data_IF_427933445939
#
_entry.id   IF_427933445939
#
_cell.length_a   1.000
_cell.length_b   1.000
_cell.length_c   1.000
_cell.angle_alpha   90.00
_cell.angle_beta   90.00
_cell.angle_gamma   90.00
#
_symmetry.space_group_name_H-M   'P 1'
#
loop_
_entity.id
_entity.type
_entity.pdbx_description
1 polymer ?
#
# COMPACT_ATOMS: atom_id res chain seq x y z
N UNK A 1 -2.03 -55.68 4.53
CA UNK A 1 -1.48 -54.83 5.38
C UNK A 1 -1.82 -53.39 5.33
N UNK A 2 -3.14 -52.57 5.11
CA UNK A 2 -3.17 -51.34 4.92
C UNK A 2 -4.18 -51.05 5.98
N UNK A 3 -3.17 -50.25 7.34
CA UNK A 3 -3.95 -49.96 8.23
C UNK A 3 -4.57 -48.48 7.86
N UNK A 4 -6.05 -48.64 8.10
CA UNK A 4 -7.03 -47.61 8.31
C UNK A 4 -6.41 -46.29 9.63
N UNK A 5 -6.26 -45.13 9.32
CA UNK A 5 -5.81 -44.28 9.98
C UNK A 5 -7.36 -43.37 9.75
N UNK A 6 -7.86 -43.53 11.06
CA UNK A 6 -9.26 -42.90 11.57
C UNK A 6 -8.54 -41.16 11.33
N UNK A 7 -9.65 -40.23 10.98
CA UNK A 7 -9.79 -39.09 11.12
C UNK A 7 -10.13 -38.48 12.46
N UNK A 8 -9.09 -37.65 13.42
CA UNK A 8 -9.10 -37.78 14.80
C UNK A 8 -10.29 -35.68 14.57
N UNK A 9 -11.00 -35.78 15.48
CA UNK A 9 -12.00 -34.55 15.42
C UNK A 9 -11.58 -33.43 15.55
N UNK A 10 -11.39 -32.47 14.83
CA UNK A 10 -11.42 -31.11 14.96
C UNK A 10 -12.66 -30.42 14.93
N UNK A 11 -12.51 -29.73 16.15
CA UNK A 11 -13.91 -29.05 16.32
C UNK A 11 -13.78 -27.66 16.14
N UNK A 12 -14.95 -27.65 14.78
CA UNK A 12 -15.24 -26.21 14.34
C UNK A 12 -15.88 -25.41 15.34
N UNK A 13 -15.47 -24.54 15.68
CA UNK A 13 -16.88 -23.41 16.56
C UNK A 13 -16.69 -22.29 15.72
N UNK A 14 -18.16 -22.27 15.53
CA UNK A 14 -18.14 -20.65 14.54
C UNK A 14 -19.10 -19.84 15.43
N UNK A 15 -18.83 -18.77 15.36
CA UNK A 15 -19.06 -17.40 16.31
C UNK A 15 -19.51 -16.71 14.70
N UNK A 16 -20.64 -16.58 14.73
CA UNK A 16 -21.62 -15.44 13.97
C UNK A 16 -22.20 -14.18 14.70
N UNK A 17 -21.42 -13.18 14.96
CA UNK A 17 -21.30 -12.60 15.42
C UNK A 17 -21.92 -11.20 13.83
N UNK A 18 -22.71 -10.35 13.56
CA UNK A 18 -23.40 -9.32 12.71
C UNK A 18 -22.32 -8.52 11.27
N UNK A 19 -21.41 -9.06 11.49
CA UNK A 19 -20.16 -8.51 10.37
C UNK A 19 -19.13 -9.13 9.92
N UNK A 20 -18.63 -10.22 11.03
CA UNK A 20 -17.25 -11.23 10.86
C UNK A 20 -17.21 -12.71 10.87
N UNK A 21 -17.08 -13.45 9.76
CA UNK A 21 -17.35 -14.70 10.03
C UNK A 21 -15.62 -15.13 10.41
N UNK A 22 -15.88 -15.84 11.70
CA UNK A 22 -14.77 -16.47 12.88
C UNK A 22 -14.51 -17.87 12.57
N UNK A 23 -13.25 -18.65 11.76
CA UNK A 23 -13.05 -19.95 11.91
C UNK A 23 -12.30 -20.36 12.73
N UNK A 24 -12.20 -21.26 13.52
CA UNK A 24 -10.80 -21.37 14.59
C UNK A 24 -10.46 -23.22 14.27
N UNK A 25 -9.08 -23.57 13.79
CA UNK A 25 -8.74 -24.93 14.03
C UNK A 25 -7.39 -24.89 15.20
N UNK A 26 -7.87 -25.99 16.00
CA UNK A 26 -6.74 -26.36 16.85
C UNK A 26 -5.74 -27.41 16.13
N UNK A 27 -4.43 -27.57 16.57
CA UNK A 27 -3.62 -28.51 16.73
C UNK A 27 -3.81 -29.79 17.46
N UNK A 28 -3.59 -30.85 17.20
CA UNK A 28 -3.53 -31.99 17.99
C UNK A 28 -3.67 -32.29 19.40
N UNK A 29 -2.20 -31.28 19.76
CA UNK A 29 -1.16 -31.10 21.00
C UNK A 29 -2.32 -29.67 22.13
N UNK A 30 -3.54 -29.19 20.79
CA UNK A 30 -4.17 -27.38 21.74
C UNK A 30 -2.74 -26.48 21.95
N UNK A 31 -1.98 -26.62 21.20
CA UNK A 31 -0.81 -25.42 21.66
C UNK A 31 -0.72 -24.45 20.69
N UNK A 32 -1.46 -24.78 19.31
CA UNK A 32 -1.55 -23.54 18.17
C UNK A 32 -2.59 -23.33 18.18
N UNK A 33 -3.44 -22.24 18.05
CA UNK A 33 -4.90 -22.06 17.09
C UNK A 33 -4.75 -21.07 15.96
N UNK A 34 -5.24 -22.08 14.31
CA UNK A 34 -5.09 -20.88 13.29
C UNK A 34 -6.60 -20.21 13.48
N UNK A 35 -6.64 -18.98 13.51
CA UNK A 35 -8.04 -17.92 12.93
C UNK A 35 -8.23 -17.84 11.29
N UNK A 36 -9.25 -18.50 11.00
CA UNK A 36 -9.13 -17.59 9.82
C UNK A 36 -10.58 -16.57 10.21
N UNK A 37 -10.38 -15.59 9.67
CA UNK A 37 -11.64 -14.05 9.62
C UNK A 37 -11.46 -13.81 8.43
N UNK A 38 -12.99 -14.12 7.97
CA UNK A 38 -13.60 -13.69 6.97
C UNK A 38 -14.24 -12.28 6.99
N UNK A 39 -13.95 -11.24 6.35
CA UNK A 39 -14.47 -10.21 6.37
C UNK A 39 -16.16 -10.26 5.63
N UNK A 40 -16.80 -9.80 5.61
CA UNK A 40 -18.09 -9.84 5.11
C UNK A 40 -17.82 -9.29 3.57
N UNK A 41 -18.95 -9.07 2.35
CA UNK A 41 -18.77 -8.31 1.30
C UNK A 41 -19.79 -7.45 1.05
N UNK A 42 -20.27 -7.17 2.73
CA UNK A 42 -21.27 -6.32 2.14
C UNK A 42 -20.88 -5.53 4.10
N UNK A 43 -20.77 -3.90 4.50
CA UNK A 43 -20.39 -3.73 5.63
C UNK A 43 -22.35 -3.71 5.94
N UNK A 44 -22.24 -4.01 7.19
CA UNK A 44 -23.52 -4.19 8.26
C UNK A 44 -24.68 -2.98 8.30
N UNK A 45 -25.50 -3.09 7.30
CA UNK A 45 -26.20 -2.01 7.32
C UNK A 45 -26.46 -1.18 5.62
N UNK A 46 -26.31 -1.89 4.99
CA UNK A 46 -26.81 -1.91 3.24
C UNK A 46 -28.10 -2.79 3.31
N UNK A 47 -29.12 -1.88 3.57
CA UNK A 47 -30.55 -3.15 3.06
C UNK A 47 -30.64 -3.51 1.50
N UNK A 48 -31.03 -4.83 1.13
CA UNK A 48 -30.83 -5.35 -0.20
C UNK A 48 -32.12 -4.77 -0.99
N UNK A 49 -31.88 -3.12 -1.68
CA UNK A 49 -32.41 -2.39 -2.02
C UNK A 49 -31.72 -1.55 -2.91
N UNK A 50 -31.37 -0.18 -1.89
CA UNK A 50 -31.23 1.43 -2.47
C UNK A 50 -30.13 2.08 -1.95
N UNK A 51 -28.54 1.23 -1.35
CA UNK A 51 -27.58 2.23 -1.35
C UNK A 51 -26.72 1.32 -2.36
N UNK A 52 -26.12 1.53 -3.37
CA UNK A 52 -24.99 1.69 -3.85
C UNK A 52 -23.97 1.39 -3.48
N UNK A 53 -23.62 0.65 -2.37
CA UNK A 53 -22.14 0.34 -1.57
C UNK A 53 -20.75 1.33 -1.81
N UNK A 54 -20.73 2.24 -1.67
CA UNK A 54 -19.66 3.18 -2.41
C UNK A 54 -18.57 2.76 -1.45
N UNK A 55 -17.42 2.05 -2.25
CA UNK A 55 -16.11 2.01 -1.49
C UNK A 55 -15.66 3.23 -0.86
N UNK A 56 -15.00 2.95 0.20
CA UNK A 56 -14.19 3.90 1.49
C UNK A 56 -13.29 4.94 -0.15
N UNK A 57 -13.41 6.64 -0.09
CA UNK A 57 -12.30 6.61 -0.32
C UNK A 57 -10.82 6.49 -0.50
N UNK A 58 -10.05 6.86 -1.01
CA UNK A 58 -8.15 6.36 -0.90
C UNK A 58 -7.48 7.34 -0.97
N UNK A 59 -6.73 7.98 -0.21
CA UNK A 59 -5.45 8.47 -0.57
C UNK A 59 -4.04 7.92 -1.10
N UNK A 60 -3.72 8.25 -2.04
CA UNK A 60 -2.91 6.93 -2.30
C UNK A 60 -1.26 8.08 -2.66
N UNK A 61 -0.36 7.36 -2.23
CA UNK A 61 1.07 8.28 -2.73
C UNK A 61 2.12 7.35 -3.23
N UNK A 62 2.03 7.87 -4.18
CA UNK A 62 3.29 6.66 -5.22
C UNK A 62 4.61 7.21 -4.88
N UNK A 63 5.55 6.97 -4.21
CA UNK A 63 6.54 7.73 -3.77
C UNK A 63 7.49 6.50 -4.66
N UNK A 64 7.99 7.29 -5.74
CA UNK A 64 8.96 7.02 -7.01
C UNK A 64 10.57 6.82 -7.03
N UNK A 65 11.06 5.54 -6.92
CA UNK A 65 12.72 6.18 -7.58
C UNK A 65 12.81 6.77 -8.74
N UNK A 66 13.69 7.29 -8.53
CA UNK A 66 14.34 7.79 -9.82
C UNK A 66 15.95 7.99 -9.81
N UNK A 67 16.51 6.93 -8.98
CA UNK A 67 17.60 6.78 -8.94
C UNK A 67 18.29 6.71 -10.04
N UNK A 68 19.79 6.30 -10.97
CA UNK A 68 20.18 6.10 -11.54
C UNK A 68 19.97 4.51 -12.19
N UNK A 69 20.07 3.70 -10.85
CA UNK A 69 19.41 2.35 -11.45
C UNK A 69 18.45 1.95 -12.12
N UNK A 70 17.29 3.22 -12.24
CA UNK A 70 16.11 2.51 -12.31
C UNK A 70 16.01 3.00 -13.89
N UNK A 71 17.10 3.09 -14.96
CA UNK A 71 17.65 3.47 -15.91
C UNK A 71 18.21 1.84 -16.69
N UNK A 72 18.27 1.07 -15.81
CA UNK A 72 18.56 -0.28 -16.52
C UNK A 72 17.53 -1.21 -16.88
N UNK A 73 18.09 -2.19 -17.94
CA UNK A 73 17.01 -2.40 -18.36
C UNK A 73 16.47 -3.38 -17.82
N UNK A 74 14.84 -3.69 -17.84
CA UNK A 74 13.63 -4.46 -17.18
C UNK A 74 14.16 -6.05 -17.52
N UNK A 75 15.22 -6.70 -16.98
CA UNK A 75 14.82 -8.14 -17.23
C UNK A 75 13.88 -8.78 -16.85
N UNK A 76 13.22 -9.94 -17.34
CA UNK A 76 12.73 -10.89 -16.82
C UNK A 76 13.51 -12.11 -16.55
N UNK A 77 12.84 -12.42 -15.39
CA UNK A 77 14.14 -13.58 -14.84
C UNK A 77 13.18 -14.65 -15.86
N UNK A 78 14.21 -15.68 -16.22
CA UNK A 78 14.12 -16.66 -17.18
C UNK A 78 14.02 -16.36 -18.35
N UNK A 79 13.59 -15.23 -18.91
CA UNK A 79 14.02 -15.18 -20.49
C UNK A 79 14.80 -14.13 -20.71
N UNK A 80 15.39 -14.49 -21.99
CA UNK A 80 16.85 -13.95 -22.87
C UNK A 80 16.18 -12.36 -23.50
N UNK A 81 14.84 -12.59 -24.03
CA UNK A 81 14.31 -11.01 -24.81
C UNK A 81 14.53 -10.16 -24.28
N UNK A 82 15.39 -8.73 -24.44
CA UNK A 82 14.75 -7.59 -23.85
C UNK A 82 13.96 -7.10 -24.26
N UNK A 83 13.43 -6.49 -23.33
CA UNK A 83 11.87 -5.64 -23.51
C UNK A 83 12.14 -4.10 -23.91
N UNK A 84 13.24 -4.21 -24.16
CA UNK A 84 13.75 -2.38 -24.64
C UNK A 84 13.35 -1.39 -23.52
N UNK A 85 12.64 -1.68 -22.27
CA UNK A 85 12.03 -1.07 -21.37
C UNK A 85 13.02 -0.97 -20.23
N UNK A 86 13.33 0.68 -19.56
CA UNK A 86 14.28 0.72 -18.68
C UNK A 86 13.41 0.57 -17.42
N UNK A 87 13.72 0.28 -16.22
CA UNK A 87 12.83 0.09 -14.42
C UNK A 87 12.03 0.71 -14.77
N UNK A 88 12.41 2.35 -14.81
CA UNK A 88 11.69 3.59 -14.83
C UNK A 88 10.13 3.04 -15.88
N UNK A 89 10.65 2.42 -16.91
CA UNK A 89 9.50 3.28 -17.90
C UNK A 89 7.93 1.57 -17.49
N UNK A 90 8.35 0.57 -17.20
CA UNK A 90 7.84 -0.27 -16.22
C UNK A 90 7.04 0.07 -14.73
N UNK A 91 7.88 1.16 -13.84
CA UNK A 91 7.31 1.87 -13.22
C UNK A 91 6.64 3.00 -13.17
N UNK A 92 6.53 3.86 -14.39
CA UNK A 92 5.56 4.55 -15.20
C UNK A 92 4.52 4.05 -15.39
N UNK A 93 4.38 2.79 -16.50
CA UNK A 93 3.52 2.35 -16.60
C UNK A 93 2.75 1.71 -15.63
N UNK A 94 3.20 1.56 -14.46
CA UNK A 94 2.33 0.63 -13.03
C UNK A 94 1.95 1.66 -12.55
N UNK A 95 2.50 3.03 -12.21
CA UNK A 95 1.81 3.90 -11.97
C UNK A 95 0.37 4.74 -12.61
N UNK A 96 0.86 4.82 -13.70
CA UNK A 96 -0.75 5.12 -15.14
C UNK A 96 -1.50 4.07 -14.73
N UNK A 97 -1.30 2.49 -14.32
CA UNK A 97 -2.15 1.80 -14.34
C UNK A 97 -3.31 2.05 -12.56
N UNK A 98 -2.37 2.32 -11.68
CA UNK A 98 -3.23 2.72 -10.55
C UNK A 98 -3.61 3.94 -11.06
N UNK A 99 -2.85 5.00 -11.19
CA UNK A 99 -4.15 6.18 -11.54
C UNK A 99 -5.01 5.86 -12.37
N UNK A 100 -5.21 5.21 -13.03
CA UNK A 100 -6.61 4.81 -13.98
C UNK A 100 -7.68 4.10 -13.60
N UNK A 101 -7.25 2.88 -12.28
CA UNK A 101 -8.12 2.38 -11.97
C UNK A 101 -8.56 3.03 -10.78
N UNK A 102 -8.00 4.31 -10.44
CA UNK A 102 -8.71 5.10 -8.76
C UNK A 102 -9.92 5.48 -9.96
N UNK A 103 -10.98 5.88 -8.62
CA UNK A 103 -12.62 6.24 -8.96
C UNK A 103 -12.28 7.66 -8.61
N UNK A 104 -13.44 8.13 -8.93
CA UNK A 104 -13.28 9.94 -9.04
C UNK A 104 -13.41 10.24 -7.57
N UNK A 105 -13.91 9.85 -6.29
CA UNK A 105 -14.02 10.16 -5.20
C UNK A 105 -12.19 10.28 -4.46
N UNK A 106 -11.36 9.22 -5.06
CA UNK A 106 -9.84 8.84 -4.64
C UNK A 106 -8.83 10.35 -4.49
N UNK A 107 -8.08 9.52 -4.20
CA UNK A 107 -6.69 11.40 -4.05
C UNK A 107 -5.51 10.72 -4.33
N UNK A 108 -4.44 11.39 -5.46
CA UNK A 108 -3.33 11.00 -6.11
C UNK A 108 -2.08 11.85 -5.55
N UNK A 109 -0.98 11.29 -5.09
CA UNK A 109 0.09 12.41 -4.67
C UNK A 109 1.26 11.39 -5.66
N UNK A 110 2.16 12.18 -6.27
CA UNK A 110 3.53 11.85 -6.60
C UNK A 110 4.60 12.57 -6.13
N UNK A 111 5.27 11.59 -4.97
CA UNK A 111 6.45 12.19 -4.64
C UNK A 111 7.52 10.94 -5.06
N UNK A 112 8.70 11.97 -5.81
CA UNK A 112 10.08 11.54 -6.25
C UNK A 112 11.19 11.15 -5.45
N UNK A 113 12.06 10.29 -5.51
CA UNK A 113 13.10 10.57 -4.92
C UNK A 113 14.68 9.74 -5.46
N UNK A 114 15.72 10.54 -5.51
CA UNK A 114 17.43 10.51 -5.42
C UNK A 114 17.74 10.67 -4.49
N UNK A 115 18.61 11.58 -4.34
CA UNK A 115 19.78 11.86 -3.63
C UNK A 115 18.96 12.59 -2.45
N UNK A 116 18.14 13.42 -2.83
CA UNK A 116 17.07 13.98 -2.01
C UNK A 116 15.09 13.68 -2.05
N UNK A 117 13.89 14.10 -1.83
CA UNK A 117 12.65 14.22 -2.38
C UNK A 117 12.07 15.00 -3.10
N UNK A 118 11.34 14.84 -3.87
CA UNK A 118 10.75 15.91 -4.17
C UNK A 118 8.99 15.64 -4.24
N UNK A 119 8.16 16.62 -3.80
CA UNK A 119 6.53 16.88 -4.85
C UNK A 119 6.10 17.00 -6.00
N UNK A 120 6.16 15.90 -6.63
CA UNK A 120 5.87 16.16 -8.16
C UNK A 120 4.32 16.33 -8.66
N UNK A 121 3.58 15.61 -7.50
CA UNK A 121 2.33 16.33 -7.57
C UNK A 121 1.82 16.54 -6.23
N UNK A 122 1.61 17.19 -5.72
CA UNK A 122 0.13 17.32 -4.34
C UNK A 122 -0.71 16.23 -4.56
N UNK A 123 -1.38 16.24 -3.22
CA UNK A 123 -2.42 15.43 -3.19
C UNK A 123 -3.88 15.94 -4.11
N UNK A 124 -4.07 15.36 -5.12
CA UNK A 124 -5.17 15.51 -6.37
C UNK A 124 -6.21 14.59 -6.48
N UNK A 125 -7.26 15.42 -6.27
CA UNK A 125 -8.19 14.28 -6.86
C UNK A 125 -8.25 13.94 -8.19
N UNK A 126 -8.52 12.16 -8.42
CA UNK A 126 -8.51 11.80 -9.24
C UNK A 126 -10.16 11.74 -10.52
N UNK A 127 -10.02 13.02 -10.27
CA UNK A 127 -11.18 13.72 -11.78
C UNK A 127 -10.64 13.11 -13.18
N UNK A 128 -11.47 14.05 -14.00
CA UNK A 128 -11.16 13.75 -15.38
C UNK A 128 -9.57 14.74 -15.56
N UNK A 129 -9.54 15.83 -15.04
CA UNK A 129 -8.53 17.09 -14.94
C UNK A 129 -7.24 16.73 -14.21
N UNK A 130 -7.49 16.30 -13.14
CA UNK A 130 -6.41 15.38 -11.58
C UNK A 130 -5.97 14.52 -12.57
N UNK A 131 -6.57 13.31 -12.89
CA UNK A 131 -6.04 12.29 -13.37
C UNK A 131 -4.92 12.72 -15.02
N UNK A 132 -5.59 13.28 -15.84
CA UNK A 132 -4.50 13.82 -16.63
C UNK A 132 -3.29 14.58 -16.14
N UNK A 133 -3.75 15.23 -14.98
CA UNK A 133 -2.50 16.39 -14.16
C UNK A 133 -1.67 15.25 -13.54
N UNK A 134 -1.90 14.01 -13.43
CA UNK A 134 -1.07 13.11 -12.56
C UNK A 134 -0.50 12.08 -13.60
N UNK A 135 -1.05 11.57 -14.51
CA UNK A 135 -0.62 10.94 -15.86
C UNK A 135 0.27 11.93 -16.38
N UNK A 136 0.36 13.01 -16.57
CA UNK A 136 1.26 14.02 -17.32
C UNK A 136 2.64 13.75 -16.27
N UNK A 137 2.75 14.16 -15.11
CA UNK A 137 3.59 14.07 -13.83
C UNK A 137 4.21 12.94 -14.29
N UNK A 138 3.99 11.83 -14.49
CA UNK A 138 4.31 10.32 -14.52
C UNK A 138 5.19 10.83 -15.75
N UNK A 139 4.46 10.89 -16.87
CA UNK A 139 5.34 10.95 -17.99
C UNK A 139 7.06 11.64 -18.29
N UNK A 140 6.78 12.59 -17.39
CA UNK A 140 7.93 13.57 -17.32
C UNK A 140 8.92 13.12 -16.31
N UNK A 141 8.97 12.05 -15.72
CA UNK A 141 9.75 11.75 -14.49
C UNK A 141 10.98 11.23 -15.23
N UNK A 142 12.45 11.60 -15.35
CA UNK A 142 13.40 11.66 -15.67
C UNK A 142 14.52 10.98 -14.28
N UNK A 143 15.36 10.29 -14.40
CA UNK A 143 16.51 9.84 -13.76
C UNK A 143 17.14 10.66 -13.41
N UNK A 144 17.65 10.88 -11.78
CA UNK A 144 18.84 11.69 -11.40
C UNK A 144 19.86 10.43 -10.51
N UNK A 145 20.58 10.77 -9.72
CA UNK A 145 21.52 10.04 -9.45
C UNK A 145 21.44 9.93 -7.36
N UNK A 146 21.71 9.08 -6.87
CA UNK A 146 21.49 8.76 -5.66
C UNK A 146 20.04 7.99 -4.97
N UNK A 147 20.04 7.76 -3.25
CA UNK A 147 18.82 7.00 -3.35
C UNK A 147 18.77 7.41 -2.32
N UNK A 148 17.29 8.14 -1.53
CA UNK A 148 17.50 8.46 -0.20
C UNK A 148 16.17 7.54 -0.08
N UNK A 149 15.91 6.41 0.19
CA UNK A 149 14.14 5.85 0.82
C UNK A 149 13.85 6.90 1.50
N UNK A 150 14.45 7.14 2.57
CA UNK A 150 13.95 7.66 3.99
C UNK A 150 13.14 9.23 3.87
N UNK A 151 14.34 10.15 2.89
CA UNK A 151 13.79 11.27 2.68
C UNK A 151 12.15 11.05 1.92
N UNK A 152 12.32 10.34 0.85
CA UNK A 152 11.22 9.85 0.13
C UNK A 152 10.02 9.40 1.11
N UNK A 153 10.16 8.55 1.76
CA UNK A 153 9.26 7.96 2.89
C UNK A 153 8.58 9.51 3.69
N UNK A 154 9.61 9.76 4.06
CA UNK A 154 9.17 11.44 5.15
C UNK A 154 8.36 12.23 4.57
N UNK A 155 8.75 12.54 3.21
CA UNK A 155 8.20 13.63 2.31
C UNK A 155 6.90 13.34 2.36
N UNK A 156 6.38 11.56 1.66
CA UNK A 156 5.34 11.04 1.61
C UNK A 156 4.25 11.08 2.94
N UNK A 157 4.67 11.25 3.94
CA UNK A 157 4.40 10.63 5.40
C UNK A 157 3.74 11.97 5.57
N UNK A 158 4.46 13.33 5.56
CA UNK A 158 4.49 14.53 5.63
C UNK A 158 3.17 15.38 4.97
N UNK A 159 2.64 14.50 3.88
CA UNK A 159 1.77 14.51 2.90
C UNK A 159 0.78 14.32 3.96
N UNK A 160 0.83 13.13 4.39
CA UNK A 160 -0.53 12.83 5.03
C UNK A 160 -0.39 13.66 6.78
N UNK A 161 0.16 13.97 7.49
CA UNK A 161 0.19 15.16 8.82
C UNK A 161 -1.04 15.92 8.60
N UNK A 162 -0.45 16.77 6.82
CA UNK A 162 -1.14 18.32 7.07
C UNK A 162 -3.01 17.85 6.17
N UNK A 163 -3.04 16.64 5.98
CA UNK A 163 -4.59 16.23 5.54
C UNK A 163 -5.80 16.73 6.45
N UNK A 164 -6.41 17.69 6.46
CA UNK A 164 -7.56 17.81 6.71
C UNK A 164 -8.70 17.01 6.54
N UNK A 165 -9.08 16.13 6.79
CA UNK A 165 -9.93 15.07 7.25
C UNK A 165 -10.84 15.67 6.52
N UNK A 166 -12.52 15.69 5.41
CA UNK A 166 -13.48 16.38 5.31
C UNK A 166 -14.40 15.62 6.26
N UNK A 167 -15.42 16.77 6.72
CA UNK A 167 -16.70 15.67 7.31
C UNK A 167 -17.27 14.91 6.73
N UNK A 168 -17.69 15.21 5.69
CA UNK A 168 -17.71 14.09 4.24
C UNK A 168 -17.83 12.83 4.38
N UNK A 169 -15.83 12.85 4.78
CA UNK A 169 -14.96 11.76 4.54
C UNK A 169 -14.15 11.36 5.52
N UNK A 170 -14.86 11.13 6.77
CA UNK A 170 -13.56 11.19 8.08
C UNK A 170 -12.81 10.01 7.66
N UNK A 171 -13.32 8.63 7.22
CA UNK A 171 -12.80 7.67 7.11
C UNK A 171 -11.90 6.81 5.65
N UNK A 172 -11.79 8.39 5.12
CA UNK A 172 -10.64 7.80 4.44
C UNK A 172 -9.54 7.03 5.01
N UNK A 173 -9.22 6.05 3.71
CA UNK A 173 -7.66 4.94 3.76
C UNK A 173 -6.82 5.89 3.27
N UNK A 174 -5.68 6.09 4.10
CA UNK A 174 -4.18 6.38 3.10
C UNK A 174 -2.93 5.50 2.85
N UNK A 175 -2.42 5.42 2.16
CA UNK A 175 -1.59 4.18 1.51
C UNK A 175 -0.26 4.99 1.35
N UNK A 176 0.26 4.44 0.98
CA UNK A 176 2.16 5.24 0.58
C UNK A 176 2.57 3.80 -0.11
N UNK A 177 2.75 3.74 -1.83
CA UNK A 177 3.58 2.36 -2.44
C UNK A 177 4.98 3.33 -2.66
N UNK A 178 6.28 2.85 -1.87
CA UNK A 178 7.14 3.08 -1.86
C UNK A 178 7.50 2.14 -3.23
N UNK A 179 8.39 2.73 -4.50
CA UNK A 179 9.10 2.25 -6.00
C UNK A 179 10.12 1.89 -5.99
N UNK A 180 10.78 1.19 -5.88
CA UNK A 180 12.25 1.23 -5.60
C UNK A 180 13.42 -0.39 -6.24
N UNK A 181 14.35 -0.26 -6.85
CA UNK A 181 14.82 -1.40 -7.36
C UNK A 181 15.97 -1.52 -6.47
N UNK A 182 16.84 -0.80 -5.45
CA UNK A 182 18.52 -0.67 -5.31
C UNK A 182 18.40 -0.51 -3.38
N UNK A 183 19.69 -0.58 -3.10
CA UNK A 183 19.84 -0.81 -1.83
C UNK A 183 20.40 0.93 -1.89
N UNK A 184 19.61 1.68 -0.53
CA UNK A 184 19.99 2.85 0.09
C UNK A 184 21.33 3.37 0.27
N UNK A 185 21.40 4.76 -0.84
CA UNK A 185 23.16 5.19 -0.48
C UNK A 185 23.29 5.84 0.76
N UNK A 186 21.84 6.49 1.63
CA UNK A 186 22.23 6.86 2.75
C UNK A 186 21.31 6.40 3.86
N UNK A 187 21.32 5.65 4.82
CA UNK A 187 20.74 4.84 5.45
C UNK A 187 20.57 5.73 7.18
N UNK A 188 18.94 6.33 7.98
CA UNK A 188 19.10 7.04 8.87
C UNK A 188 20.12 6.01 9.83
N UNK A 189 20.69 7.04 11.07
CA UNK A 189 21.12 6.39 12.19
C UNK A 189 20.86 5.21 12.36
N UNK A 190 19.29 5.03 12.83
CA UNK A 190 18.66 3.57 13.26
C UNK A 190 18.06 2.46 12.48
N UNK A 191 18.39 2.52 11.07
CA UNK A 191 17.94 1.94 10.18
C UNK A 191 16.59 2.45 9.44
N UNK A 192 16.35 2.05 8.31
CA UNK A 192 14.67 2.76 8.25
C UNK A 192 13.78 2.08 9.18
N UNK A 193 13.26 0.94 9.47
CA UNK A 193 12.20 0.00 9.89
C UNK A 193 12.54 1.12 11.56
N UNK A 194 13.45 1.44 11.89
CA UNK A 194 13.26 1.84 13.44
C UNK A 194 13.10 3.12 13.53
N UNK A 195 13.28 3.99 11.99
CA UNK A 195 13.34 5.41 12.50
C UNK A 195 11.81 5.61 11.87
N UNK A 196 11.31 4.80 10.61
CA UNK A 196 9.86 4.75 10.50
C UNK A 196 8.95 4.33 11.74
N UNK A 197 9.00 3.22 12.57
CA UNK A 197 8.62 3.25 13.63
C UNK A 197 8.07 4.36 14.99
N UNK A 198 9.48 4.66 14.80
CA UNK A 198 9.41 5.53 15.85
C UNK A 198 8.98 7.06 15.25
N UNK A 199 8.80 7.53 13.97
CA UNK A 199 8.19 8.48 13.25
C UNK A 199 6.34 8.24 13.75
N UNK A 200 6.33 7.16 12.81
CA UNK A 200 4.90 6.90 13.73
C UNK A 200 4.22 7.10 14.83
N UNK A 201 5.01 6.88 15.56
CA UNK A 201 4.64 6.95 17.32
C UNK A 201 4.62 8.16 17.40
N UNK A 202 5.48 9.02 17.14
CA UNK A 202 5.67 10.38 17.38
C UNK A 202 4.62 11.30 16.70
N UNK A 203 3.95 10.90 15.57
CA UNK A 203 2.94 11.45 14.82
C UNK A 203 1.80 11.52 14.89
N UNK A 204 1.38 10.34 15.41
CA UNK A 204 -0.20 9.72 15.84
C UNK A 204 -0.97 9.44 14.75
N UNK A 205 -0.52 9.07 13.34
CA UNK A 205 -1.11 9.35 11.94
C UNK A 205 -2.38 8.54 12.11
N UNK A 206 -3.47 8.98 12.22
CA UNK A 206 -4.92 8.49 12.23
C UNK A 206 -4.92 7.70 11.30
N UNK A 207 -5.12 6.00 11.24
CA UNK A 207 -5.10 5.04 11.04
C UNK A 207 -4.20 3.63 11.24
N UNK A 208 -3.15 4.42 11.79
CA UNK A 208 -2.34 3.26 12.51
C UNK A 208 -2.38 2.60 13.81
N UNK A 209 -3.44 1.63 14.23
CA UNK A 209 -3.97 1.30 15.73
C UNK A 209 -3.11 0.87 16.37
N UNK A 210 -3.73 1.40 17.77
CA UNK A 210 -2.48 1.82 18.74
C UNK A 210 -1.91 0.49 19.29
N UNK A 211 -1.79 -1.24 18.34
CA UNK A 211 -1.10 -1.90 19.29
C UNK A 211 0.27 -2.05 19.01
N UNK A 212 1.00 -2.24 19.88
CA UNK A 212 2.64 -2.34 20.08
C UNK A 212 3.16 -3.00 19.00
N UNK A 213 4.01 -2.79 17.67
CA UNK A 213 4.60 -3.47 16.93
C UNK A 213 5.37 -4.23 17.43
N UNK A 214 4.94 -5.27 17.97
CA UNK A 214 5.89 -6.64 18.40
C UNK A 214 5.89 -7.31 17.07
N UNK A 215 7.35 -7.25 16.77
CA UNK A 215 7.93 -8.10 15.82
C UNK A 215 8.32 -9.14 16.67
#
# INVERSE_FOLDING_TARGET
MDLVVSPSSSTLNTAKSQCITLSTVTDATGKDILITITPPAVPSGATDGDIKLKRTPVDFVLTIDISKSMGEIANIPGNTEHSGLSVLDVVKHAAKTIISSMQDMDRVAVVTFSAGAKIALKLTGTDNAGRSRALEVIEKLQRESGTNIWEGLKTSLDLFKNLVRTVEHPNRLSSIFLLTDGLPMVAPPGGHIPTLKSFLETHKLAGVAGGSIGL
#
